data_IF_462693155759
#
_entry.id   IF_462693155759
#
_cell.length_a   1.000
_cell.length_b   1.000
_cell.length_c   1.000
_cell.angle_alpha   90.00
_cell.angle_beta   90.00
_cell.angle_gamma   90.00
#
_symmetry.space_group_name_H-M   'P 1'
#
loop_
_entity.id
_entity.type
_entity.pdbx_description
1 polymer ?
#
# COMPACT_ATOMS: atom_id res chain seq x y z
N UNK A 1 31.74 -84.30 -27.86
CA UNK A 1 31.94 -83.05 -27.00
C UNK A 1 31.12 -82.23 -27.19
N UNK A 2 29.73 -82.09 -26.54
CA UNK A 2 29.02 -81.12 -27.01
C UNK A 2 29.14 -79.86 -25.89
N UNK A 3 29.75 -79.05 -26.43
CA UNK A 3 29.50 -77.45 -24.71
C UNK A 3 28.29 -76.97 -25.18
N UNK A 4 27.42 -76.95 -24.50
CA UNK A 4 25.73 -75.99 -24.11
C UNK A 4 26.57 -74.88 -23.62
N UNK A 5 26.59 -73.44 -24.83
CA UNK A 5 26.36 -72.11 -23.72
C UNK A 5 24.99 -71.91 -23.57
N UNK A 6 25.45 -71.36 -21.95
CA UNK A 6 24.28 -71.14 -21.05
C UNK A 6 24.31 -69.14 -21.62
N UNK A 7 23.15 -68.60 -22.25
CA UNK A 7 22.82 -67.38 -21.95
C UNK A 7 21.88 -66.46 -21.66
N UNK A 8 22.45 -66.23 -20.19
CA UNK A 8 21.76 -65.79 -19.14
C UNK A 8 21.02 -64.36 -19.86
N UNK A 9 19.92 -64.28 -19.84
CA UNK A 9 19.42 -62.32 -20.09
C UNK A 9 19.64 -62.12 -18.45
N UNK A 10 20.00 -61.05 -18.42
CA UNK A 10 19.09 -59.89 -17.35
C UNK A 10 18.14 -59.34 -18.06
N UNK A 11 16.94 -59.36 -17.28
CA UNK A 11 15.93 -58.47 -17.58
C UNK A 11 16.14 -57.15 -16.34
N UNK A 12 16.94 -55.85 -17.04
CA UNK A 12 16.24 -54.78 -15.83
C UNK A 12 14.97 -54.03 -15.79
N UNK A 13 14.96 -54.12 -14.49
CA UNK A 13 13.33 -53.47 -14.39
C UNK A 13 13.27 -52.55 -14.27
N UNK A 14 12.67 -51.95 -15.78
CA UNK A 14 12.36 -50.23 -15.66
C UNK A 14 11.37 -49.78 -14.58
N UNK A 15 12.34 -49.24 -13.65
CA UNK A 15 11.42 -48.29 -12.42
C UNK A 15 10.75 -46.89 -13.06
N UNK A 16 9.39 -47.10 -13.00
CA UNK A 16 8.84 -45.56 -13.49
C UNK A 16 8.52 -45.12 -12.13
N UNK A 17 9.71 -44.06 -12.03
CA UNK A 17 8.93 -43.08 -10.80
C UNK A 17 8.00 -41.93 -11.30
N UNK A 18 7.03 -42.73 -11.01
CA UNK A 18 5.58 -41.32 -11.29
C UNK A 18 6.01 -40.51 -10.35
N UNK A 19 6.66 -38.85 -10.57
CA UNK A 19 6.83 -38.38 -9.71
C UNK A 19 5.14 -37.63 -9.83
N UNK A 20 4.04 -37.94 -8.08
CA UNK A 20 3.28 -37.76 -7.90
C UNK A 20 3.33 -35.71 -7.68
N UNK A 21 3.13 -34.85 -8.51
CA UNK A 21 3.04 -33.78 -8.16
C UNK A 21 1.95 -33.87 -7.27
N UNK A 22 2.14 -33.78 -5.88
CA UNK A 22 1.23 -33.58 -4.34
C UNK A 22 0.86 -31.93 -4.79
N UNK A 23 -0.78 -32.06 -5.84
CA UNK A 23 -0.91 -30.59 -5.14
C UNK A 23 -1.31 -30.18 -4.25
N UNK A 24 -0.83 -29.71 -3.16
CA UNK A 24 -1.22 -28.93 -2.02
C UNK A 24 -2.62 -28.59 -1.67
N UNK A 25 -3.84 -29.22 -2.03
CA UNK A 25 -5.21 -28.86 -1.86
C UNK A 25 -5.38 -28.69 -0.55
N UNK A 26 -5.23 -27.35 -0.42
CA UNK A 26 -5.77 -26.06 0.42
C UNK A 26 -7.36 -26.59 0.87
N UNK A 27 -7.39 -27.27 1.56
CA UNK A 27 -8.51 -27.79 2.14
C UNK A 27 -9.44 -26.59 2.54
N UNK A 28 -10.41 -25.84 2.00
CA UNK A 28 -11.25 -24.85 2.16
C UNK A 28 -11.50 -24.91 3.60
N UNK A 29 -11.48 -23.78 4.76
CA UNK A 29 -11.99 -23.78 5.81
C UNK A 29 -13.44 -24.47 6.11
N UNK A 30 -13.51 -25.51 6.95
CA UNK A 30 -14.66 -25.77 7.95
C UNK A 30 -15.64 -24.87 8.16
N UNK A 31 -16.93 -25.19 7.66
CA UNK A 31 -18.28 -24.73 7.87
C UNK A 31 -18.10 -23.85 9.36
N UNK A 32 -17.61 -22.95 9.62
CA UNK A 32 -17.82 -21.80 11.22
C UNK A 32 -16.45 -21.00 11.27
N UNK A 33 -15.18 -21.63 10.00
CA UNK A 33 -14.38 -21.08 10.31
C UNK A 33 -14.20 -19.70 9.97
N UNK A 34 -13.85 -18.47 10.78
CA UNK A 34 -13.53 -17.34 10.33
C UNK A 34 -12.18 -16.94 9.46
N UNK A 35 -12.68 -16.29 8.44
CA UNK A 35 -11.48 -16.09 7.54
C UNK A 35 -11.20 -14.39 7.80
N UNK A 36 -9.74 -14.32 8.91
CA UNK A 36 -9.15 -13.42 9.75
C UNK A 36 -8.39 -12.74 8.93
N UNK A 37 -8.34 -11.75 8.90
CA UNK A 37 -7.10 -11.06 8.60
C UNK A 37 -5.63 -11.40 8.72
N UNK A 38 -5.52 -11.85 10.10
CA UNK A 38 -4.52 -12.95 10.22
C UNK A 38 -4.31 -14.08 11.08
N UNK A 39 -3.79 -14.82 11.17
CA UNK A 39 -4.19 -16.51 11.92
C UNK A 39 -4.98 -15.91 13.38
N UNK A 40 -4.16 -14.71 14.32
CA UNK A 40 -4.80 -14.28 15.63
C UNK A 40 -5.97 -13.10 15.45
N UNK A 41 -6.13 -12.28 14.16
CA UNK A 41 -6.79 -10.97 14.11
C UNK A 41 -7.63 -11.27 13.14
N UNK A 42 -9.17 -11.38 13.48
CA UNK A 42 -10.40 -11.84 12.77
C UNK A 42 -10.75 -10.33 11.67
N UNK A 43 -10.47 -9.43 12.19
CA UNK A 43 -10.53 -8.21 11.52
C UNK A 43 -10.43 -7.00 13.06
N UNK A 44 -10.38 -5.05 12.35
CA UNK A 44 -9.88 -4.56 13.05
C UNK A 44 -11.12 -3.58 12.52
N UNK A 45 -11.43 -2.37 13.42
CA UNK A 45 -12.05 -1.46 13.69
C UNK A 45 -11.33 0.49 12.98
N UNK A 46 -11.48 1.15 11.58
CA UNK A 46 -11.09 2.62 11.65
C UNK A 46 -12.26 3.38 11.47
N UNK A 47 -11.87 4.69 11.67
CA UNK A 47 -12.80 5.84 12.02
C UNK A 47 -13.14 6.12 10.66
N UNK A 48 -13.85 6.01 9.56
CA UNK A 48 -14.39 6.51 8.06
C UNK A 48 -15.45 7.59 8.12
N UNK A 49 -15.13 9.10 7.79
CA UNK A 49 -16.40 10.10 8.05
C UNK A 49 -17.01 10.20 9.31
N UNK A 50 -15.99 10.07 10.33
CA UNK A 50 -17.06 10.15 11.69
C UNK A 50 -17.58 8.67 11.92
N UNK A 51 -17.75 7.75 11.37
CA UNK A 51 -18.15 6.72 12.24
C UNK A 51 -17.18 5.01 12.28
N UNK A 52 -17.63 4.81 12.68
CA UNK A 52 -16.87 3.26 13.05
C UNK A 52 -17.02 2.10 12.04
N UNK A 53 -16.02 2.04 10.98
CA UNK A 53 -16.36 0.96 9.99
C UNK A 53 -14.90 -0.48 10.39
N UNK A 54 -15.89 -1.32 10.13
CA UNK A 54 -15.43 -2.65 10.64
C UNK A 54 -14.34 -3.38 8.85
N UNK A 55 -13.35 -3.82 9.28
CA UNK A 55 -12.18 -4.18 7.96
C UNK A 55 -12.09 -5.68 8.53
N UNK A 56 -12.53 -6.40 7.43
CA UNK A 56 -12.51 -7.72 7.50
C UNK A 56 -12.63 -8.49 6.21
N UNK A 57 -12.46 -9.29 6.16
CA UNK A 57 -12.07 -10.33 4.59
C UNK A 57 -13.94 -10.76 4.06
N UNK A 58 -13.80 -10.72 3.25
CA UNK A 58 -15.24 -11.89 2.67
C UNK A 58 -15.08 -12.51 3.48
N UNK A 59 -16.44 -13.47 3.75
CA UNK A 59 -16.43 -14.69 4.20
C UNK A 59 -17.33 -15.94 3.81
N UNK A 60 -17.21 -15.46 2.26
CA UNK A 60 -17.40 -16.97 1.30
C UNK A 60 -15.97 -17.37 1.04
N UNK A 61 -15.75 -18.57 1.28
CA UNK A 61 -14.50 -19.12 0.62
C UNK A 61 -14.79 -19.43 -0.68
N UNK A 62 -15.88 -19.31 -1.09
CA UNK A 62 -15.54 -19.87 -2.79
C UNK A 62 -15.84 -18.41 -4.04
N UNK A 63 -15.57 -16.85 -2.74
CA UNK A 63 -15.63 -15.70 -3.72
C UNK A 63 -14.87 -15.47 -4.64
N UNK A 64 -15.01 -15.07 -5.44
CA UNK A 64 -14.11 -14.99 -6.91
C UNK A 64 -14.01 -12.94 -6.91
N UNK A 65 -13.23 -12.42 -7.28
CA UNK A 65 -12.61 -11.14 -7.92
C UNK A 65 -12.91 -10.85 -9.23
N UNK A 66 -13.97 -10.24 -9.32
CA UNK A 66 -14.43 -9.68 -10.65
C UNK A 66 -14.42 -8.14 -10.96
N UNK A 67 -14.87 -7.60 -11.54
CA UNK A 67 -15.08 -6.56 -12.53
C UNK A 67 -13.89 -5.71 -12.52
N UNK A 68 -13.82 -4.36 -11.93
CA UNK A 68 -12.28 -3.91 -13.16
C UNK A 68 -11.20 -4.22 -12.54
N UNK A 69 -10.92 -4.45 -10.98
CA UNK A 69 -9.54 -5.13 -10.26
C UNK A 69 -9.05 -6.66 -10.52
N UNK A 70 -10.17 -7.14 -11.37
CA UNK A 70 -9.47 -8.67 -11.96
C UNK A 70 -8.91 -8.70 -13.11
N UNK A 71 -9.07 -7.29 -13.84
CA UNK A 71 -8.34 -7.24 -15.06
C UNK A 71 -7.10 -7.15 -14.86
N UNK A 72 -6.60 -8.74 -15.55
CA UNK A 72 -4.64 -8.69 -15.84
C UNK A 72 -4.42 -7.91 -16.87
N UNK A 73 -4.84 -7.93 -18.12
CA UNK A 73 -4.15 -6.92 -19.53
C UNK A 73 -4.91 -5.97 -19.19
N UNK A 74 -4.05 -5.03 -19.11
CA UNK A 74 -4.44 -3.71 -19.61
C UNK A 74 -3.05 -2.73 -20.38
N UNK A 75 -3.64 -2.14 -21.27
CA UNK A 75 -2.71 -1.13 -22.10
C UNK A 75 -2.12 0.02 -21.20
N UNK A 76 -0.72 -0.21 -21.49
CA UNK A 76 0.58 0.53 -21.09
C UNK A 76 0.90 1.41 -21.97
N UNK A 77 0.64 2.78 -22.18
CA UNK A 77 0.16 3.55 -21.01
C UNK A 77 -1.47 3.51 -21.27
N UNK A 78 -1.94 3.93 -19.90
CA UNK A 78 -1.43 4.60 -19.30
C UNK A 78 -1.52 3.25 -17.85
N UNK A 79 -1.45 2.37 -18.03
CA UNK A 79 -1.48 1.21 -16.99
C UNK A 79 0.05 0.21 -16.97
N UNK A 80 0.97 1.34 -16.68
CA UNK A 80 2.44 0.62 -16.98
C UNK A 80 2.98 0.30 -15.30
N UNK A 81 3.47 -0.89 -15.30
CA UNK A 81 3.94 -1.72 -13.78
C UNK A 81 4.90 -0.19 -13.42
N UNK A 82 4.38 -0.06 -12.26
CA UNK A 82 5.30 0.95 -11.61
C UNK A 82 6.48 0.29 -10.86
N UNK A 83 7.53 0.69 -10.16
CA UNK A 83 8.44 0.01 -9.45
C UNK A 83 7.57 -0.02 -7.95
N UNK A 84 8.89 -0.83 -7.67
CA UNK A 84 8.53 -1.57 -6.44
C UNK A 84 8.63 -0.27 -5.25
N UNK A 85 9.66 0.30 -5.50
CA UNK A 85 10.37 1.81 -4.52
C UNK A 85 9.95 3.30 -5.13
N UNK A 86 9.59 3.91 -4.94
CA UNK A 86 9.26 4.95 -5.45
C UNK A 86 10.43 5.89 -5.18
N UNK A 87 10.75 6.04 -4.08
CA UNK A 87 12.55 6.60 -3.70
C UNK A 87 13.12 5.65 -2.79
N UNK A 88 14.44 5.58 -2.56
CA UNK A 88 15.39 4.68 -1.98
C UNK A 88 15.02 5.35 -0.10
N UNK A 89 14.48 6.22 0.25
CA UNK A 89 14.04 6.55 1.45
C UNK A 89 12.77 6.72 1.83
N UNK A 90 11.70 6.19 0.56
CA UNK A 90 10.77 5.67 1.28
C UNK A 90 9.93 4.21 1.39
N UNK A 91 10.02 3.88 2.26
CA UNK A 91 9.58 2.35 2.53
C UNK A 91 8.08 2.26 1.75
N UNK A 92 8.13 1.20 1.03
CA UNK A 92 6.75 0.18 0.69
C UNK A 92 6.47 -0.58 1.22
N UNK A 93 5.38 -0.36 1.35
CA UNK A 93 4.68 -1.19 2.96
C UNK A 93 3.37 -2.17 2.01
N UNK A 94 3.21 -3.55 2.98
CA UNK A 94 2.07 -4.03 2.83
C UNK A 94 0.96 -3.96 3.52
N UNK A 95 -0.36 -5.02 3.06
CA UNK A 95 -1.52 -4.59 3.75
C UNK A 95 -1.55 -4.78 5.43
N UNK A 96 -0.37 -5.62 5.98
CA UNK A 96 -0.48 -5.94 7.77
C UNK A 96 0.53 -4.54 8.18
N UNK A 97 1.04 -3.76 7.50
CA UNK A 97 2.32 -2.60 7.71
C UNK A 97 0.53 -1.37 7.90
N UNK A 98 -0.52 -1.79 6.63
CA UNK A 98 -1.52 -0.54 6.66
C UNK A 98 -2.46 -0.69 7.83
N UNK A 99 -2.87 -2.43 8.14
CA UNK A 99 -3.16 -2.43 9.54
C UNK A 99 -2.76 -2.01 10.65
N UNK A 100 -1.36 -2.38 11.15
CA UNK A 100 -0.47 -1.47 12.22
C UNK A 100 -0.64 -0.12 12.12
N UNK A 101 -0.39 0.34 10.99
CA UNK A 101 -0.72 2.14 10.76
C UNK A 101 -1.99 2.49 11.37
N UNK A 102 -3.20 1.95 10.85
CA UNK A 102 -4.02 2.15 11.23
C UNK A 102 -4.59 2.19 12.86
N UNK A 103 -4.29 0.88 13.19
CA UNK A 103 -4.46 0.61 14.58
C UNK A 103 -3.76 1.48 15.51
N UNK A 104 -2.36 2.32 15.18
CA UNK A 104 -1.40 3.30 15.69
C UNK A 104 -1.85 4.74 15.14
N UNK A 105 -0.83 4.75 14.30
CA UNK A 105 -0.91 6.29 13.98
C UNK A 105 -2.07 7.13 13.08
N UNK A 106 -3.06 6.42 12.64
CA UNK A 106 -4.48 6.94 12.18
C UNK A 106 -5.38 7.22 13.28
N UNK A 107 -5.42 6.13 14.04
CA UNK A 107 -6.32 6.16 15.48
C UNK A 107 -5.67 7.38 16.56
N UNK A 108 -5.11 7.36 16.40
CA UNK A 108 -4.06 8.31 17.39
C UNK A 108 -3.78 9.80 16.60
N UNK A 109 -4.52 10.18 15.35
CA UNK A 109 -4.28 11.19 14.66
C UNK A 109 -3.19 11.55 14.30
N UNK A 110 -1.78 10.86 14.38
CA UNK A 110 -0.87 10.92 14.21
C UNK A 110 -0.37 10.37 12.64
N UNK A 111 -1.25 9.97 11.81
CA UNK A 111 -0.96 9.76 10.45
C UNK A 111 -2.32 10.02 10.07
N UNK A 112 -1.79 9.68 8.21
CA UNK A 112 -3.17 10.16 7.27
C UNK A 112 -2.77 9.11 6.40
N UNK A 113 -4.12 8.12 5.66
CA UNK A 113 -4.08 7.48 4.93
C UNK A 113 -4.81 8.25 3.43
N UNK A 114 -3.57 7.92 2.96
CA UNK A 114 -4.28 8.88 1.24
C UNK A 114 -4.62 8.35 0.75
N UNK A 115 -5.87 8.25 -0.38
CA UNK A 115 -6.43 7.91 -1.56
C UNK A 115 -5.92 9.30 -2.32
N UNK A 116 -5.10 8.32 -3.14
CA UNK A 116 -4.14 9.89 -4.54
C UNK A 116 -4.87 9.71 -5.65
N UNK A 117 -6.02 9.18 -5.68
CA UNK A 117 -6.84 8.97 -6.98
C UNK A 117 -7.66 10.11 -7.04
N UNK A 118 -8.29 10.24 -8.15
CA UNK A 118 -9.15 11.34 -8.62
C UNK A 118 -10.30 11.03 -8.12
N UNK A 119 -10.93 12.83 -7.61
CA UNK A 119 -12.30 12.31 -7.01
C UNK A 119 -13.47 11.01 -7.60
N UNK A 120 -13.51 11.03 -8.84
CA UNK A 120 -14.62 10.22 -9.86
C UNK A 120 -14.08 8.63 -9.27
N UNK A 121 -12.60 8.53 -8.77
CA UNK A 121 -12.40 6.86 -8.19
C UNK A 121 -12.60 6.61 -6.65
N UNK A 122 -12.17 7.91 -6.32
CA UNK A 122 -12.40 7.83 -4.93
C UNK A 122 -14.20 7.61 -4.42
N UNK A 123 -14.80 8.24 -5.29
CA UNK A 123 -16.56 7.84 -5.06
C UNK A 123 -16.92 6.66 -5.28
N UNK A 124 -16.15 5.74 -6.14
CA UNK A 124 -16.39 4.67 -6.58
C UNK A 124 -16.41 3.46 -5.46
N UNK A 125 -15.91 4.36 -4.36
CA UNK A 125 -15.01 3.34 -3.26
C UNK A 125 -13.61 3.24 -2.66
N UNK A 126 -13.58 3.67 -1.71
CA UNK A 126 -12.28 3.88 -0.67
C UNK A 126 -11.84 2.80 0.36
N UNK A 127 -10.77 2.75 0.75
CA UNK A 127 -10.10 1.79 1.78
C UNK A 127 -10.87 3.21 2.81
N UNK A 128 -11.21 2.21 3.64
CA UNK A 128 -11.89 2.61 5.16
C UNK A 128 -11.00 3.60 5.84
N UNK A 129 -10.80 4.68 6.09
CA UNK A 129 -10.06 5.72 6.73
C UNK A 129 -9.31 6.79 5.94
N UNK A 130 -9.40 6.42 4.94
CA UNK A 130 -8.55 7.04 3.71
C UNK A 130 -9.37 8.65 3.37
N UNK A 131 -8.31 9.50 3.41
CA UNK A 131 -9.14 10.65 3.17
C UNK A 131 -8.18 10.94 1.11
N UNK A 132 -9.47 11.53 0.33
CA UNK A 132 -8.88 11.69 -0.85
C UNK A 132 -8.49 13.05 -1.00
N UNK A 133 -7.20 12.82 -1.44
CA UNK A 133 -6.06 13.76 -1.98
C UNK A 133 -5.66 13.57 -2.87
N UNK A 134 -6.12 13.96 -4.51
CA UNK A 134 -5.98 13.44 -5.65
C UNK A 134 -4.24 13.61 -5.79
N UNK A 135 -3.89 12.79 -6.50
CA UNK A 135 -1.72 12.93 -7.14
C UNK A 135 -1.48 14.37 -7.51
N UNK A 136 -2.77 15.17 -8.33
CA UNK A 136 -2.66 16.15 -8.71
C UNK A 136 -1.91 17.51 -7.84
N UNK A 137 -2.62 16.93 -6.27
CA UNK A 137 -2.45 18.39 -5.47
C UNK A 137 -0.50 18.37 -5.23
N UNK A 138 -0.24 17.35 -5.20
CA UNK A 138 1.25 17.71 -4.91
C UNK A 138 2.24 17.44 -6.72
N UNK A 139 2.33 18.15 -6.87
CA UNK A 139 2.56 18.49 -8.80
C UNK A 139 4.04 18.93 -8.13
N UNK A 140 4.89 19.06 -7.51
CA UNK A 140 5.82 19.67 -6.94
C UNK A 140 6.34 21.20 -7.01
N UNK A 141 4.79 21.85 -7.30
CA UNK A 141 4.49 23.32 -7.08
C UNK A 141 3.81 23.64 -6.01
N UNK A 142 3.74 25.07 -5.30
CA UNK A 142 2.88 24.99 -4.41
C UNK A 142 1.95 25.75 -4.68
N UNK A 143 0.74 25.51 -4.39
CA UNK A 143 -0.88 26.11 -4.51
C UNK A 143 -1.35 25.84 -3.24
N UNK A 144 -2.81 26.68 -3.39
CA UNK A 144 -3.39 26.81 -2.37
C UNK A 144 -3.54 25.35 -1.68
N UNK A 145 -4.35 24.48 -2.45
CA UNK A 145 -4.24 23.17 -2.38
C UNK A 145 -3.53 22.29 -1.67
N UNK A 146 -2.15 22.85 -2.32
CA UNK A 146 -1.40 21.66 -1.60
C UNK A 146 -0.50 22.49 -0.34
N UNK A 147 -0.89 23.35 0.18
CA UNK A 147 -0.07 24.38 1.41
C UNK A 147 -1.46 23.87 2.21
N UNK A 148 -2.67 23.73 2.14
CA UNK A 148 -4.16 23.53 3.06
C UNK A 148 -3.53 22.24 3.26
N UNK A 149 -3.59 20.99 2.31
CA UNK A 149 -3.25 19.79 2.20
C UNK A 149 -2.20 19.24 3.35
N UNK A 150 -0.65 20.21 3.12
CA UNK A 150 0.41 19.90 4.62
C UNK A 150 0.09 20.99 5.75
N UNK A 151 -0.59 22.04 5.73
CA UNK A 151 -0.88 22.27 7.24
C UNK A 151 -2.06 21.36 7.71
N UNK A 152 -3.14 20.38 7.47
CA UNK A 152 -3.89 19.34 7.78
C UNK A 152 -3.18 18.21 8.16
N UNK A 153 -1.34 18.32 7.63
CA UNK A 153 -0.84 16.97 7.84
C UNK A 153 0.28 17.69 9.05
N UNK A 154 0.09 18.56 9.66
CA UNK A 154 0.42 19.14 10.94
C UNK A 154 2.19 20.04 10.56
N UNK A 155 2.21 20.37 9.17
CA UNK A 155 3.47 21.09 8.85
C UNK A 155 3.00 22.51 9.62
N UNK A 156 3.92 23.27 9.33
CA UNK A 156 3.51 24.68 9.99
C UNK A 156 4.53 25.61 8.84
N UNK A 157 3.20 26.46 8.59
CA UNK A 157 4.04 27.56 7.65
C UNK A 157 5.37 28.45 8.09
N UNK A 158 6.13 28.68 7.49
CA UNK A 158 7.41 29.73 7.82
C UNK A 158 7.30 31.58 7.76
N UNK A 159 7.53 31.72 8.40
CA UNK A 159 7.44 33.98 8.19
C UNK A 159 8.59 33.77 9.00
N UNK A 160 9.26 34.94 8.21
CA UNK A 160 10.13 35.32 9.00
C UNK A 160 11.52 34.73 9.48
N UNK A 161 11.91 33.94 9.12
CA UNK A 161 13.25 33.88 9.45
C UNK A 161 14.33 34.41 9.56
N UNK A 162 15.34 34.44 10.50
CA UNK A 162 15.94 35.02 10.77
C UNK A 162 17.60 34.31 9.84
N UNK A 163 18.95 35.44 9.80
CA UNK A 163 19.34 34.93 9.20
C UNK A 163 20.53 34.07 10.06
N UNK A 164 20.52 34.00 10.68
CA UNK A 164 21.31 33.60 11.72
C UNK A 164 20.75 31.95 12.27
N UNK A 165 19.03 31.89 12.48
CA UNK A 165 18.28 30.66 12.50
C UNK A 165 18.36 30.07 11.55
N UNK A 166 18.50 30.56 10.10
CA UNK A 166 18.54 29.64 9.08
C UNK A 166 20.04 28.85 9.01
N UNK A 167 20.76 29.97 9.16
CA UNK A 167 22.36 28.97 9.39
C UNK A 167 22.50 27.44 10.36
N UNK A 168 21.55 28.30 11.52
CA UNK A 168 22.03 27.51 12.32
C UNK A 168 21.42 26.15 12.13
N UNK A 169 20.15 26.40 11.51
CA UNK A 169 19.32 25.27 10.60
C UNK A 169 20.29 24.19 9.44
N UNK A 170 20.86 24.98 8.93
CA UNK A 170 21.69 24.84 7.47
C UNK A 170 22.71 23.87 8.07
N UNK A 171 23.41 23.83 9.27
CA UNK A 171 24.63 23.51 9.66
C UNK A 171 23.93 22.25 10.72
N UNK A 172 22.26 21.97 10.50
CA UNK A 172 21.99 20.48 11.08
C UNK A 172 21.18 20.81 12.54
N UNK A 173 21.46 21.93 12.89
CA UNK A 173 20.63 22.53 14.49
C UNK A 173 19.54 23.07 14.05
N UNK A 174 18.51 22.60 15.57
CA UNK A 174 17.20 23.05 15.44
C UNK A 174 16.35 22.13 14.53
N UNK A 175 16.36 20.73 14.36
CA UNK A 175 15.57 20.13 13.57
C UNK A 175 15.56 20.91 11.95
N UNK A 176 16.57 21.02 11.67
CA UNK A 176 17.36 21.55 10.14
C UNK A 176 16.65 20.58 8.97
N UNK A 177 17.02 19.68 9.47
CA UNK A 177 16.28 18.43 8.47
C UNK A 177 15.13 18.42 8.31
N UNK A 178 14.26 19.00 9.26
CA UNK A 178 12.92 18.94 8.72
C UNK A 178 12.37 20.49 8.44
N UNK A 179 13.15 20.71 7.87
CA UNK A 179 12.68 22.29 7.70
C UNK A 179 12.73 22.98 6.27
N UNK A 180 12.25 23.36 5.37
CA UNK A 180 12.28 24.20 4.29
C UNK A 180 12.12 25.40 4.20
N UNK A 181 12.47 26.27 3.49
CA UNK A 181 12.49 28.08 3.50
C UNK A 181 10.72 28.47 3.73
N UNK A 182 9.93 27.50 3.73
CA UNK A 182 8.93 27.51 3.46
C UNK A 182 7.78 26.85 4.67
N UNK A 183 8.38 25.73 4.82
CA UNK A 183 7.71 24.97 6.10
C UNK A 183 8.70 24.25 7.03
N UNK A 184 7.94 24.10 8.02
CA UNK A 184 8.36 23.58 9.16
C UNK A 184 7.39 22.08 9.50
N UNK A 185 8.58 20.94 9.18
CA UNK A 185 7.67 19.68 8.98
C UNK A 185 8.15 18.82 10.47
N UNK A 186 8.47 19.29 11.33
CA UNK A 186 9.16 18.80 12.80
C UNK A 186 7.87 18.09 13.22
N UNK A 187 6.57 18.37 13.70
CA UNK A 187 5.43 17.89 13.57
C UNK A 187 4.31 16.80 12.41
N UNK A 188 5.21 17.18 11.83
CA UNK A 188 4.23 16.30 10.19
C UNK A 188 3.72 15.21 10.26
N UNK A 189 2.77 14.75 10.23
CA UNK A 189 2.50 13.65 10.59
C UNK A 189 2.72 12.47 9.46
N UNK A 190 2.78 11.27 9.72
CA UNK A 190 3.04 10.13 8.80
C UNK A 190 2.51 9.83 8.04
N UNK A 191 2.35 9.82 6.15
CA UNK A 191 1.51 9.55 5.32
C UNK A 191 1.46 8.13 4.99
N UNK A 192 0.47 7.71 4.57
CA UNK A 192 0.47 6.28 3.85
C UNK A 192 -0.32 6.74 2.81
N UNK A 193 0.39 6.55 1.74
CA UNK A 193 -0.15 6.56 -0.29
C UNK A 193 -0.49 5.38 -0.76
N UNK A 194 -1.90 5.79 -1.29
CA UNK A 194 -2.11 4.45 -1.92
C UNK A 194 -2.85 4.85 -3.45
N UNK A 195 -2.77 3.99 -4.49
CA UNK A 195 -3.83 4.48 -5.81
C UNK A 195 -4.69 2.82 -6.00
N UNK A 196 -4.53 2.89 -7.20
CA UNK A 196 -5.32 1.30 -7.79
C UNK A 196 -4.11 0.66 -7.56
N UNK A 197 -3.38 0.49 -8.16
CA UNK A 197 -2.34 -1.18 -7.58
C UNK A 197 -1.58 -0.49 -7.98
N UNK A 198 -0.74 -1.71 -8.41
CA UNK A 198 0.38 -1.77 -9.14
C UNK A 198 1.00 -1.21 -10.56
N UNK A 199 -0.14 -1.20 -11.16
CA UNK A 199 0.28 -0.31 -12.74
C UNK A 199 -0.15 0.84 -12.42
N UNK A 200 -0.60 1.36 -11.47
CA UNK A 200 -0.98 2.74 -11.23
C UNK A 200 0.06 4.23 -10.57
N UNK A 201 0.36 4.96 -11.75
CA UNK A 201 0.66 6.01 -11.52
C UNK A 201 0.79 7.36 -10.26
N UNK A 202 0.12 7.10 -9.98
CA UNK A 202 -0.90 8.44 -9.39
C UNK A 202 -0.16 8.31 -7.79
N UNK A 203 -0.62 7.81 -6.83
CA UNK A 203 0.55 7.32 -5.07
C UNK A 203 1.98 7.73 -5.77
N UNK A 204 2.94 7.03 -6.55
CA UNK A 204 4.07 7.50 -6.89
C UNK A 204 4.31 8.88 -7.66
N UNK A 205 3.25 9.76 -8.08
CA UNK A 205 3.64 10.97 -8.32
C UNK A 205 3.22 11.78 -7.69
N UNK A 206 2.23 11.16 -6.41
CA UNK A 206 1.99 12.59 -5.73
C UNK A 206 3.33 12.33 -4.76
N UNK A 207 3.74 10.94 -4.31
CA UNK A 207 4.90 10.84 -3.30
C UNK A 207 6.35 11.62 -3.87
N UNK A 208 6.61 11.53 -4.94
CA UNK A 208 7.23 12.73 -5.83
C UNK A 208 7.53 13.86 -5.39
N UNK A 209 5.81 14.41 -5.52
CA UNK A 209 5.37 15.84 -5.35
C UNK A 209 6.10 16.20 -4.13
N UNK A 210 5.52 15.41 -2.87
CA UNK A 210 5.50 15.68 -1.45
C UNK A 210 7.28 15.48 -1.53
N UNK A 211 7.90 14.90 -2.10
CA UNK A 211 9.42 14.95 -1.45
C UNK A 211 10.25 16.16 -2.09
N UNK A 212 9.17 17.05 -3.51
CA UNK A 212 9.88 17.79 -4.16
C UNK A 212 9.56 19.06 -3.41
N UNK A 213 8.52 19.47 -2.38
CA UNK A 213 8.25 20.26 -1.82
C UNK A 213 8.91 20.63 -0.37
N UNK A 214 9.29 19.24 -0.39
CA UNK A 214 10.53 19.56 1.36
C UNK A 214 10.20 17.82 2.67
N UNK A 215 8.88 17.45 2.44
CA UNK A 215 8.17 16.65 3.21
C UNK A 215 9.14 15.02 3.69
N UNK A 216 9.19 15.65 4.79
CA UNK A 216 9.98 14.70 5.43
C UNK A 216 9.73 12.39 4.83
N UNK A 217 11.24 12.14 4.08
CA UNK A 217 10.80 11.07 3.56
C UNK A 217 10.50 9.46 4.06
N UNK A 218 11.09 9.99 5.56
CA UNK A 218 11.00 9.19 6.70
C UNK A 218 9.51 8.88 6.87
N UNK A 219 8.33 9.79 6.94
CA UNK A 219 7.25 10.28 7.25
C UNK A 219 6.22 9.63 5.91
N UNK A 220 7.00 9.25 4.55
CA UNK A 220 6.13 8.64 3.54
C UNK A 220 6.08 7.17 3.49
N UNK A 221 5.05 6.66 3.42
CA UNK A 221 4.84 4.88 3.47
C UNK A 221 3.95 5.32 1.69
N UNK A 222 4.24 3.76 0.88
CA UNK A 222 3.93 4.17 -0.30
C UNK A 222 3.59 2.18 -0.01
N UNK A 223 1.77 2.11 -0.29
CA UNK A 223 1.09 1.22 0.18
C UNK A 223 1.33 0.50 -1.63
N UNK A 224 1.77 0.19 -2.20
CA UNK A 224 1.99 -0.24 -3.79
C UNK A 224 0.63 -1.10 -4.18
N UNK A 225 0.44 -1.82 -3.54
CA UNK A 225 -0.80 -3.05 -3.81
C UNK A 225 -2.06 -2.30 -4.08
N UNK A 226 -2.05 -0.95 -3.14
CA UNK A 226 -3.73 -0.15 -3.36
C UNK A 226 -4.65 -0.54 -3.66
N UNK A 227 -5.84 -0.43 -3.87
CA UNK A 227 -7.67 -1.32 -4.62
C UNK A 227 -7.38 -2.25 -4.81
N UNK A 228 -6.43 -2.75 -5.89
CA UNK A 228 -6.14 -3.99 -6.81
C UNK A 228 -6.02 -5.06 -5.50
N UNK A 229 -4.79 -4.56 -4.57
CA UNK A 229 -4.95 -5.93 -3.35
C UNK A 229 -5.78 -5.98 -2.62
N UNK A 230 -5.75 -4.92 -2.06
CA UNK A 230 -6.75 -4.86 -1.31
C UNK A 230 -8.15 -5.57 -1.38
N UNK A 231 -8.53 -5.52 -2.85
CA UNK A 231 -9.86 -6.09 -3.16
C UNK A 231 -9.59 -7.55 -3.76
N UNK A 232 -8.01 -8.00 -3.77
CA UNK A 232 -7.84 -9.52 -4.31
C UNK A 232 -7.79 -10.09 -2.67
N UNK A 233 -7.84 -9.65 -1.42
CA UNK A 233 -7.55 -10.04 -0.44
C UNK A 233 -9.53 -10.41 0.18
N UNK A 234 -10.26 -9.48 -0.18
CA UNK A 234 -11.01 -9.69 0.21
C UNK A 234 -11.72 -8.49 0.90
N UNK A 235 -11.19 -7.75 1.35
CA UNK A 235 -10.82 -6.37 2.52
C UNK A 235 -12.34 -5.44 2.16
N UNK A 236 -12.52 -5.04 3.61
CA UNK A 236 -13.54 -3.95 3.39
C UNK A 236 -13.37 -2.76 2.54
N UNK A 237 -14.39 -2.39 1.64
CA UNK A 237 -14.31 -1.21 1.21
C UNK A 237 -15.82 -0.37 1.57
N UNK A 238 -15.49 1.33 1.55
CA UNK A 238 -16.76 1.99 2.02
C UNK A 238 -17.08 3.21 0.24
N UNK A 239 -18.06 3.41 0.44
CA UNK A 239 -18.39 4.23 -0.41
C UNK A 239 -18.49 5.46 0.11
N UNK A 240 -18.12 6.77 -0.10
CA UNK A 240 -17.70 8.25 0.46
C UNK A 240 -19.46 8.59 0.45
N UNK A 241 -19.89 9.12 1.61
CA UNK A 241 -21.21 9.66 1.77
C UNK A 241 -22.18 8.75 1.95
N UNK A 242 -21.92 7.50 2.05
CA UNK A 242 -23.03 6.12 2.38
C UNK A 242 -22.99 6.13 3.84
#
# INVERSE_FOLDING_TARGET
MKLLSVRYLFAVPLCLIALQCLAEETEAPAAGEVIGLTADKPYLHVMHEGRSVKIQRIQDPNYELTGYYARTARKCPPFCIQPEQVDPRVATIGELEVFNFMENELRDSQGVLIDARTPDWFKRGTIPGSVNIPFTTFNGEHSAESDQALESFGAIRRVDVGTVSRKLEEMGFMDGDRKTEKWDFTNAKKLVLWCNGPACGQSPRAIRGLLKIGYPADRIFYYRGGMQMWQLWGLTTVIPGE
#
